data_IF_600049605482
#
_entry.id   IF_600049605482
#
_cell.length_a   1.000
_cell.length_b   1.000
_cell.length_c   1.000
_cell.angle_alpha   90.00
_cell.angle_beta   90.00
_cell.angle_gamma   90.00
#
_symmetry.space_group_name_H-M   'P 1'
#
loop_
_entity.id
_entity.type
_entity.pdbx_description
1 polymer ?
#
# COMPACT_ATOMS: atom_id res chain seq x y z
N UNK A 1 -29.93 13.50 -8.41
CA UNK A 1 -28.44 12.32 -8.13
C UNK A 1 -28.12 11.22 -7.30
N UNK A 2 -28.67 10.64 -6.77
CA UNK A 2 -28.84 9.79 -5.80
C UNK A 2 -28.99 8.12 -6.69
N UNK A 3 -29.77 8.45 -7.69
CA UNK A 3 -30.60 7.25 -8.67
C UNK A 3 -28.93 6.58 -9.85
N UNK A 4 -28.15 7.69 -9.71
CA UNK A 4 -27.15 7.46 -10.96
C UNK A 4 -26.23 6.30 -10.25
N UNK A 5 -25.64 6.66 -9.35
CA UNK A 5 -24.67 5.73 -8.55
C UNK A 5 -25.47 4.47 -8.09
N UNK A 6 -26.76 4.14 -8.24
CA UNK A 6 -27.09 3.11 -7.96
C UNK A 6 -27.07 2.56 -9.12
N UNK A 7 -27.02 2.63 -10.82
CA UNK A 7 -26.86 2.53 -11.57
C UNK A 7 -25.26 1.79 -11.63
N UNK A 8 -24.71 2.32 -11.66
CA UNK A 8 -23.26 2.79 -11.37
C UNK A 8 -22.62 1.13 -10.49
N UNK A 9 -23.45 1.10 -9.21
CA UNK A 9 -23.13 -0.05 -8.44
C UNK A 9 -23.09 -1.86 -9.10
N UNK A 10 -24.50 -1.26 -9.70
CA UNK A 10 -25.41 -2.72 -9.85
C UNK A 10 -24.60 -2.92 -11.13
N UNK A 11 -24.17 -2.11 -12.18
CA UNK A 11 -23.47 -2.42 -13.29
C UNK A 11 -21.99 -2.87 -13.08
N UNK A 12 -21.31 -2.40 -12.29
CA UNK A 12 -20.21 -3.42 -11.49
C UNK A 12 -20.02 -4.60 -10.71
N UNK A 13 -21.29 -4.48 -9.76
CA UNK A 13 -21.76 -5.93 -9.49
C UNK A 13 -22.08 -7.06 -10.57
N UNK A 14 -22.63 -6.64 -11.85
CA UNK A 14 -22.84 -7.53 -12.72
C UNK A 14 -22.12 -8.14 -13.88
N UNK A 15 -20.52 -6.73 -13.85
CA UNK A 15 -19.75 -7.56 -14.60
C UNK A 15 -18.90 -8.51 -14.20
N UNK A 16 -18.69 -8.60 -12.23
CA UNK A 16 -17.97 -9.61 -11.48
C UNK A 16 -18.80 -11.41 -11.97
N UNK A 17 -19.69 -11.30 -12.54
CA UNK A 17 -21.15 -12.78 -12.73
C UNK A 17 -20.28 -13.04 -14.03
N UNK A 18 -19.63 -12.39 -14.76
CA UNK A 18 -19.90 -13.03 -16.29
C UNK A 18 -18.35 -13.75 -16.21
N UNK A 19 -17.83 -15.22 -15.26
CA UNK A 19 -17.01 -15.95 -15.14
C UNK A 19 -17.21 -17.42 -16.24
N UNK A 20 -17.51 -17.11 -17.51
CA UNK A 20 -17.47 -18.47 -18.15
C UNK A 20 -16.64 -19.69 -17.91
N UNK A 21 -16.93 -20.77 -17.13
CA UNK A 21 -15.87 -21.69 -16.93
C UNK A 21 -15.27 -22.66 -18.08
N UNK A 22 -14.42 -22.43 -18.69
CA UNK A 22 -13.70 -23.53 -19.79
C UNK A 22 -12.69 -23.62 -19.16
N UNK A 23 -12.95 -25.46 -19.02
CA UNK A 23 -11.95 -26.32 -18.16
C UNK A 23 -10.83 -26.54 -19.28
N UNK A 24 -9.52 -25.21 -19.08
CA UNK A 24 -8.68 -25.74 -19.78
C UNK A 24 -7.88 -26.56 -19.03
N UNK A 25 -7.31 -27.54 -19.28
CA UNK A 25 -6.30 -28.14 -18.34
C UNK A 25 -4.90 -27.35 -18.50
N UNK A 26 -4.41 -26.39 -17.38
CA UNK A 26 -3.45 -25.08 -17.72
C UNK A 26 -2.51 -25.75 -16.72
N UNK A 27 -1.30 -25.97 -16.93
CA UNK A 27 -0.05 -26.20 -16.47
C UNK A 27 -0.09 -25.14 -15.79
N UNK A 28 0.01 -24.81 -14.39
CA UNK A 28 0.33 -24.60 -13.35
C UNK A 28 1.56 -24.42 -12.92
N UNK A 29 2.30 -22.88 -13.13
CA UNK A 29 3.78 -22.45 -12.82
C UNK A 29 3.84 -21.68 -11.36
N UNK A 30 3.38 -22.26 -10.34
CA UNK A 30 3.99 -21.25 -9.20
C UNK A 30 5.18 -20.73 -9.48
N UNK A 31 5.06 -19.67 -9.10
CA UNK A 31 6.10 -18.29 -8.92
C UNK A 31 6.59 -17.63 -7.19
N UNK A 32 7.78 -17.15 -7.34
CA UNK A 32 8.26 -16.53 -5.96
C UNK A 32 8.51 -15.00 -6.81
N UNK A 33 7.87 -14.08 -6.46
CA UNK A 33 8.35 -12.47 -7.28
C UNK A 33 8.80 -11.46 -5.78
N UNK A 34 9.92 -11.32 -6.57
CA UNK A 34 10.25 -9.95 -5.44
C UNK A 34 9.93 -8.53 -5.80
N UNK A 35 10.25 -7.82 -5.54
CA UNK A 35 9.58 -6.55 -6.11
C UNK A 35 10.05 -4.90 -5.04
N UNK A 36 10.33 -4.08 -5.86
CA UNK A 36 10.81 -2.96 -5.24
C UNK A 36 9.66 -2.00 -5.78
N UNK A 37 9.15 -1.08 -4.52
CA UNK A 37 8.47 0.27 -5.03
C UNK A 37 9.87 1.42 -5.86
N UNK A 38 9.47 1.92 -7.16
CA UNK A 38 10.25 2.77 -7.61
C UNK A 38 9.49 4.35 -7.51
N UNK A 39 8.18 4.46 -7.03
CA UNK A 39 7.41 5.38 -6.88
C UNK A 39 8.22 6.15 -5.82
N UNK A 40 7.83 5.54 -4.36
CA UNK A 40 8.86 6.35 -3.60
C UNK A 40 9.97 6.75 -3.63
N UNK A 41 11.27 6.30 -4.30
CA UNK A 41 12.33 7.23 -4.53
C UNK A 41 12.24 8.02 -5.83
N UNK A 42 11.19 7.67 -6.62
CA UNK A 42 11.16 8.87 -7.91
C UNK A 42 10.53 9.80 -6.99
N UNK A 43 9.74 9.94 -6.77
CA UNK A 43 9.19 10.94 -5.91
C UNK A 43 9.52 12.04 -4.67
N UNK A 44 11.15 11.27 -3.97
CA UNK A 44 11.76 11.84 -3.00
C UNK A 44 13.03 12.66 -3.92
N UNK A 45 13.17 12.50 -5.68
CA UNK A 45 13.74 13.15 -6.09
C UNK A 45 12.94 14.74 -6.55
N UNK A 46 11.62 14.50 -6.60
CA UNK A 46 10.97 15.83 -6.61
C UNK A 46 10.80 16.84 -5.42
N UNK A 47 10.25 15.79 -4.21
CA UNK A 47 10.48 16.21 -2.81
C UNK A 47 11.06 15.66 -1.62
N UNK A 48 11.95 16.44 -1.14
CA UNK A 48 12.83 15.74 -0.11
C UNK A 48 12.73 15.47 1.06
N UNK A 49 11.15 15.72 1.19
CA UNK A 49 10.30 16.11 2.24
C UNK A 49 9.96 14.70 2.67
N UNK A 50 9.80 13.63 1.90
CA UNK A 50 9.34 12.44 1.75
C UNK A 50 9.92 11.15 0.87
N UNK A 51 10.72 10.39 1.92
CA UNK A 51 11.58 9.73 1.44
C UNK A 51 10.57 7.92 2.20
N UNK A 52 10.21 7.30 1.10
CA UNK A 52 9.38 6.25 1.36
C UNK A 52 10.22 4.93 0.52
N UNK A 53 10.27 3.85 1.20
CA UNK A 53 11.18 2.84 0.54
C UNK A 53 10.49 1.39 0.90
N UNK A 54 9.97 0.58 -0.01
CA UNK A 54 9.08 -0.65 -0.33
C UNK A 54 9.93 -1.53 -0.90
N UNK A 55 9.34 -2.79 -0.32
CA UNK A 55 9.36 -4.18 -1.47
C UNK A 55 8.33 -5.10 -0.80
N UNK A 56 8.42 -6.58 -1.74
CA UNK A 56 7.87 -7.07 -1.12
C UNK A 56 7.70 -8.53 -1.90
N UNK A 57 7.62 -9.87 -1.47
CA UNK A 57 7.94 -11.05 -1.84
C UNK A 57 6.66 -11.28 -1.62
N UNK A 58 5.89 -12.29 -2.86
CA UNK A 58 4.91 -13.02 -3.15
C UNK A 58 5.08 -14.30 -3.06
N UNK A 59 4.59 -15.15 -2.92
CA UNK A 59 4.70 -16.67 -2.91
C UNK A 59 3.03 -17.40 -3.64
N UNK A 60 3.07 -18.14 -4.73
CA UNK A 60 1.97 -18.42 -5.06
C UNK A 60 1.04 -19.86 -5.00
N UNK A 61 0.67 -20.08 -4.13
CA UNK A 61 0.17 -21.33 -3.39
C UNK A 61 -1.05 -22.01 -3.81
N UNK A 62 -1.75 -21.36 -5.05
CA UNK A 62 -3.03 -21.77 -5.79
C UNK A 62 -2.79 -20.99 -7.43
N UNK A 63 -3.46 -21.21 -7.99
CA UNK A 63 -3.34 -21.31 -9.65
C UNK A 63 -3.66 -19.25 -9.40
N UNK A 64 -4.86 -18.69 -8.59
CA UNK A 64 -5.19 -17.65 -8.47
C UNK A 64 -4.91 -16.96 -7.12
N UNK A 65 -3.79 -17.48 -6.09
CA UNK A 65 -4.09 -16.89 -5.13
C UNK A 65 -2.35 -16.58 -4.45
N UNK A 66 -1.86 -16.00 -3.95
CA UNK A 66 -0.44 -15.59 -3.69
C UNK A 66 -0.80 -14.47 -1.65
N UNK A 67 0.33 -15.48 -1.03
CA UNK A 67 0.22 -15.27 -0.31
C UNK A 67 1.88 -13.93 -0.11
N UNK A 68 1.56 -12.87 0.28
CA UNK A 68 2.15 -11.43 0.01
C UNK A 68 2.81 -10.99 1.41
N UNK A 69 4.21 -10.99 1.42
CA UNK A 69 4.93 -10.36 2.59
C UNK A 69 5.67 -8.71 2.03
N UNK A 70 5.02 -7.54 2.79
CA UNK A 70 5.22 -6.65 2.51
C UNK A 70 6.42 -5.67 3.52
N UNK A 71 7.63 -4.92 3.11
CA UNK A 71 7.97 -4.06 4.26
C UNK A 71 8.69 -3.20 3.93
N UNK A 72 8.58 -1.75 4.45
CA UNK A 72 9.16 -0.71 4.15
C UNK A 72 9.67 0.30 5.10
N UNK A 73 9.96 0.88 4.94
CA UNK A 73 10.76 2.25 5.73
C UNK A 73 10.32 3.82 5.22
N UNK A 74 10.08 4.47 5.99
CA UNK A 74 9.70 5.62 5.73
C UNK A 74 9.89 6.99 6.73
N UNK A 75 10.49 8.24 6.10
CA UNK A 75 10.85 9.70 6.97
C UNK A 75 10.30 10.66 5.77
N UNK A 76 9.28 11.35 6.73
CA UNK A 76 8.40 12.10 6.39
C UNK A 76 8.78 13.65 7.15
N UNK A 77 8.99 14.61 6.75
CA UNK A 77 9.36 15.93 7.32
C UNK A 77 8.42 16.71 6.93
N UNK A 78 7.33 17.82 7.40
CA UNK A 78 6.34 18.25 7.16
C UNK A 78 7.02 19.75 8.02
N UNK A 79 6.85 21.10 7.49
CA UNK A 79 7.91 22.08 7.63
C UNK A 79 6.69 23.05 7.30
N UNK A 80 5.79 23.80 8.24
CA UNK A 80 5.13 25.44 7.84
C UNK A 80 5.40 26.25 8.81
N UNK A 81 5.48 27.36 8.35
CA UNK A 81 5.77 28.47 8.97
C UNK A 81 5.35 28.55 10.58
N UNK A 82 4.68 27.85 11.13
CA UNK A 82 4.14 27.99 12.37
C UNK A 82 3.91 26.40 12.98
N UNK A 83 4.72 25.42 12.25
CA UNK A 83 4.47 24.02 13.13
C UNK A 83 5.31 23.01 12.22
N UNK A 84 6.38 22.62 12.67
CA UNK A 84 7.41 21.10 12.09
C UNK A 84 6.76 20.14 13.08
N UNK A 85 6.49 19.21 12.04
CA UNK A 85 6.09 17.64 12.23
C UNK A 85 7.51 16.39 11.30
N UNK A 86 7.84 15.33 12.00
CA UNK A 86 8.71 14.88 11.88
C UNK A 86 7.97 12.95 12.18
N UNK A 87 8.24 12.29 11.16
CA UNK A 87 8.03 10.89 11.54
C UNK A 87 8.54 10.36 10.65
N UNK A 88 9.42 9.06 11.00
CA UNK A 88 9.96 8.08 10.22
C UNK A 88 9.61 7.02 11.39
N UNK A 89 9.71 5.37 10.32
CA UNK A 89 9.66 4.49 11.01
C UNK A 89 9.55 3.61 9.71
N UNK A 90 9.59 2.07 10.70
CA UNK A 90 9.14 0.82 9.62
C UNK A 90 7.89 0.61 9.59
N UNK A 91 7.51 -0.53 8.26
CA UNK A 91 5.85 -0.93 8.28
C UNK A 91 6.04 -2.41 7.56
N UNK A 92 5.12 -3.05 7.78
CA UNK A 92 4.89 -4.53 7.46
C UNK A 92 3.81 -4.63 7.47
N UNK A 93 3.16 -5.40 6.09
CA UNK A 93 1.75 -5.91 5.51
C UNK A 93 2.16 -7.37 5.43
N UNK A 94 0.87 -8.06 5.51
CA UNK A 94 0.98 -9.51 5.62
C UNK A 94 -0.16 -9.66 4.99
N UNK A 95 -0.67 -10.65 4.01
CA UNK A 95 -1.79 -10.81 3.09
C UNK A 95 -1.70 -11.69 1.94
N UNK A 96 -3.12 -11.54 1.12
CA UNK A 96 -3.33 -12.74 0.33
C UNK A 96 -3.70 -11.99 -1.22
N UNK A 97 -3.15 -11.95 -2.07
CA UNK A 97 -3.51 -11.66 -3.75
C UNK A 97 -4.52 -12.37 -4.26
N UNK A 98 -5.55 -12.00 -4.78
CA UNK A 98 -6.12 -13.10 -5.56
C UNK A 98 -6.55 -12.15 -6.94
N UNK A 99 -6.09 -13.22 -8.13
CA UNK A 99 -5.98 -12.67 -9.17
C UNK A 99 -7.32 -13.44 -10.02
N UNK A 100 -7.83 -12.30 -10.35
CA UNK A 100 -9.34 -12.02 -11.31
C UNK A 100 -9.21 -12.53 -12.41
N UNK A 101 -8.04 -13.02 -13.48
CA UNK A 101 -7.81 -13.47 -14.67
C UNK A 101 -8.10 -14.90 -14.75
N UNK A 102 -8.33 -14.96 -15.66
CA UNK A 102 -8.18 -16.31 -16.16
C UNK A 102 -6.86 -17.06 -16.16
N UNK A 103 -6.30 -17.92 -15.44
CA UNK A 103 -5.08 -18.37 -15.96
C UNK A 103 -4.80 -19.24 -17.28
N UNK A 104 -5.50 -19.74 -18.00
CA UNK A 104 -5.39 -19.91 -19.41
C UNK A 104 -5.06 -18.69 -20.87
N UNK A 105 -6.07 -18.17 -20.20
CA UNK A 105 -6.32 -16.16 -20.97
C UNK A 105 -4.82 -15.61 -20.87
N UNK A 106 -3.91 -15.67 -19.69
CA UNK A 106 -3.30 -14.94 -19.13
C UNK A 106 -1.68 -15.15 -19.32
N UNK A 107 -1.90 -16.85 -19.22
CA UNK A 107 -0.44 -17.75 -19.43
C UNK A 107 0.56 -17.05 -17.98
N UNK A 108 0.01 -16.75 -17.08
CA UNK A 108 0.70 -16.17 -15.86
C UNK A 108 1.48 -14.70 -16.26
N UNK A 109 1.50 -14.20 -17.53
CA UNK A 109 2.12 -13.00 -17.81
C UNK A 109 1.21 -11.68 -17.48
N UNK A 110 -0.14 -11.63 -17.07
CA UNK A 110 -1.10 -11.01 -16.63
C UNK A 110 -1.18 -11.06 -15.12
N UNK A 111 -1.71 -10.02 -14.56
CA UNK A 111 -2.51 -10.02 -13.37
C UNK A 111 -3.29 -8.96 -13.44
N UNK A 112 -4.32 -8.93 -13.01
CA UNK A 112 -5.58 -8.02 -12.68
C UNK A 112 -6.23 -8.77 -11.63
N UNK A 113 -6.15 -8.25 -10.20
CA UNK A 113 -6.72 -8.76 -9.13
C UNK A 113 -6.68 -7.74 -7.67
N UNK A 114 -7.26 -8.47 -6.43
CA UNK A 114 -7.23 -7.47 -5.65
C UNK A 114 -6.54 -8.25 -4.46
N UNK A 115 -5.29 -7.63 -3.39
CA UNK A 115 -5.18 -7.53 -2.40
C UNK A 115 -5.79 -7.35 -1.27
N UNK A 116 -5.97 -8.56 -0.14
CA UNK A 116 -6.40 -7.72 1.42
C UNK A 116 -5.44 -8.32 2.18
N UNK A 117 -4.74 -7.03 2.75
CA UNK A 117 -3.67 -6.67 3.71
C UNK A 117 -3.69 -6.67 5.54
N UNK A 118 -3.22 -7.02 6.09
CA UNK A 118 -3.03 -6.49 7.61
C UNK A 118 -1.46 -5.72 7.36
N UNK A 119 -1.71 -4.29 7.94
CA UNK A 119 -0.83 -3.49 8.35
C UNK A 119 -0.07 -3.73 9.64
N UNK A 120 0.91 -3.10 9.77
CA UNK A 120 1.64 -2.68 11.26
C UNK A 120 2.88 -1.91 11.02
N UNK A 121 2.95 -0.76 11.69
CA UNK A 121 3.84 0.37 11.65
C UNK A 121 3.93 0.89 13.12
N UNK A 122 5.84 0.70 13.19
CA UNK A 122 6.26 1.27 13.78
C UNK A 122 7.04 2.16 13.75
N UNK A 123 6.75 3.75 14.73
CA UNK A 123 7.67 4.33 14.36
C UNK A 123 8.35 6.01 15.43
N UNK A 124 8.66 6.83 15.02
CA UNK A 124 8.75 7.58 16.11
C UNK A 124 8.44 9.19 14.93
N UNK A 125 7.53 9.70 15.91
CA UNK A 125 6.81 11.41 15.80
C UNK A 125 7.53 12.29 16.45
N UNK A 126 7.55 13.58 16.40
CA UNK A 126 7.95 14.58 17.39
C UNK A 126 7.57 15.96 16.48
N UNK A 127 7.62 16.75 17.06
CA UNK A 127 6.52 18.16 16.85
C UNK A 127 7.79 19.06 17.40
N UNK A 128 9.36 19.41 16.40
CA UNK A 128 10.06 20.27 16.84
C UNK A 128 9.47 21.77 17.63
N UNK A 129 9.06 22.50 16.72
CA UNK A 129 8.24 23.45 16.63
C UNK A 129 6.61 23.85 16.80
N UNK A 130 6.03 24.47 17.26
CA UNK A 130 4.66 24.78 17.11
C UNK A 130 4.56 25.86 17.98
N UNK A 131 3.74 26.79 17.04
CA UNK A 131 3.35 28.32 17.26
C UNK A 131 1.80 28.31 17.50
N UNK A 132 1.28 28.59 18.49
CA UNK A 132 -0.01 29.36 18.16
C UNK A 132 -0.18 30.47 18.81
N UNK A 133 -0.61 31.06 17.39
CA UNK A 133 -0.74 32.74 17.56
C UNK A 133 -2.48 33.14 18.11
N UNK A 134 -2.67 33.70 18.96
CA UNK A 134 -3.77 34.09 19.55
C UNK A 134 -4.14 35.92 19.69
N UNK A 135 -5.37 36.15 19.48
CA UNK A 135 -5.21 38.07 19.98
C UNK A 135 -4.62 38.40 21.41
N UNK A 136 -3.77 37.84 22.25
CA UNK A 136 -3.24 37.91 23.49
C UNK A 136 -1.59 37.50 23.20
N UNK A 137 -1.12 36.99 22.25
CA UNK A 137 -0.39 37.22 21.68
C UNK A 137 0.46 35.84 21.28
N UNK A 138 1.41 35.35 20.93
CA UNK A 138 1.95 33.72 20.80
C UNK A 138 2.44 33.20 21.40
N UNK A 139 1.99 32.09 21.66
CA UNK A 139 2.64 30.82 22.45
C UNK A 139 2.96 29.51 21.58
N UNK A 140 4.74 29.58 21.86
CA UNK A 140 5.34 28.29 21.41
C UNK A 140 5.46 27.12 22.18
N UNK A 141 5.60 26.03 21.54
CA UNK A 141 5.84 24.76 22.06
C UNK A 141 6.88 23.94 21.31
N UNK A 142 6.58 22.35 21.82
CA UNK A 142 7.10 21.33 21.06
C UNK A 142 6.54 19.92 21.69
N UNK A 143 6.48 18.79 21.12
CA UNK A 143 6.55 17.89 21.67
C UNK A 143 7.27 16.76 21.14
N UNK A 144 8.10 16.20 22.63
CA UNK A 144 8.96 15.49 22.46
C UNK A 144 9.16 14.17 21.10
N UNK A 145 10.10 14.07 21.13
CA UNK A 145 9.72 12.32 20.07
C UNK A 145 9.29 11.16 21.14
N UNK A 146 8.07 10.65 20.43
CA UNK A 146 7.41 9.53 21.33
C UNK A 146 7.20 8.44 20.26
N UNK A 147 7.49 7.18 20.48
CA UNK A 147 7.27 5.80 19.65
C UNK A 147 6.23 5.37 19.41
N UNK A 148 5.52 5.53 18.80
CA UNK A 148 3.96 5.10 18.56
C UNK A 148 3.64 3.00 17.36
N UNK A 149 3.07 2.56 17.86
CA UNK A 149 2.66 1.40 16.81
C UNK A 149 1.22 2.06 16.33
N UNK A 150 1.05 1.15 14.61
CA UNK A 150 -0.30 1.45 14.36
C UNK A 150 -0.85 0.19 13.60
N UNK A 151 -2.00 -0.02 13.18
CA UNK A 151 -2.39 -1.20 12.72
C UNK A 151 -3.55 -0.69 11.93
N UNK A 152 -3.39 -1.22 10.63
CA UNK A 152 -4.32 -0.56 9.77
C UNK A 152 -4.75 -2.37 8.65
N UNK A 153 -6.08 -2.14 8.01
CA UNK A 153 -6.25 -3.39 7.11
C UNK A 153 -6.01 -2.08 5.69
N UNK A 154 -5.68 -3.11 4.58
CA UNK A 154 -5.33 -2.58 3.42
C UNK A 154 -6.36 -3.07 2.23
N UNK A 155 -6.71 -2.85 1.45
CA UNK A 155 -7.44 -3.36 0.29
C UNK A 155 -6.28 -2.85 -1.29
N UNK A 156 -5.92 -3.82 -2.01
CA UNK A 156 -4.93 -3.28 -2.78
C UNK A 156 -5.24 -4.33 -4.07
N UNK A 157 -6.37 -3.28 -4.71
CA UNK A 157 -6.60 -3.39 -6.66
C UNK A 157 -5.36 -3.12 -6.65
N UNK A 158 -4.97 -4.31 -7.76
CA UNK A 158 -4.29 -3.81 -9.15
C UNK A 158 -3.94 -4.78 -10.01
N UNK A 159 -2.67 -4.36 -11.34
CA UNK A 159 -2.84 -5.01 -11.90
C UNK A 159 -0.97 -5.12 -12.49
N UNK A 160 -0.67 -5.78 -13.05
CA UNK A 160 0.51 -6.60 -13.34
C UNK A 160 0.87 -7.07 -14.54
N UNK A 161 1.66 -6.66 -15.63
CA UNK A 161 2.25 -6.81 -16.81
C UNK A 161 3.85 -7.48 -16.95
N UNK A 162 4.14 -8.88 -17.81
CA UNK A 162 5.64 -9.12 -17.86
C UNK A 162 6.05 -8.40 -18.73
N UNK A 163 6.88 -7.46 -18.96
CA UNK A 163 7.74 -6.82 -20.21
C UNK A 163 8.89 -7.61 -20.88
N UNK A 164 9.42 -8.58 -19.42
CA UNK A 164 10.64 -9.17 -19.94
C UNK A 164 10.44 -10.85 -19.27
N UNK A 165 11.18 -11.69 -19.69
CA UNK A 165 11.29 -13.50 -19.28
C UNK A 165 11.60 -12.90 -17.89
N UNK A 166 10.48 -13.53 -16.78
CA UNK A 166 10.84 -12.83 -15.34
C UNK A 166 10.50 -11.64 -14.91
N UNK A 167 10.90 -10.72 -15.61
CA UNK A 167 10.48 -8.87 -15.55
C UNK A 167 9.06 -8.78 -15.62
N UNK A 168 8.48 -7.92 -14.74
CA UNK A 168 6.99 -7.15 -14.85
C UNK A 168 7.30 -5.96 -14.10
N UNK A 169 6.44 -5.04 -14.77
CA UNK A 169 5.85 -4.19 -13.35
C UNK A 169 4.64 -3.90 -13.44
N UNK A 170 3.92 -3.00 -12.59
CA UNK A 170 2.52 -3.72 -11.83
C UNK A 170 2.50 -2.11 -10.87
N UNK A 171 1.14 -1.62 -11.24
CA UNK A 171 0.44 -0.66 -9.69
C UNK A 171 -0.63 -1.07 -9.36
N UNK A 172 -0.48 -0.36 -8.09
CA UNK A 172 -1.81 -0.78 -6.95
C UNK A 172 -2.18 0.47 -6.73
N UNK A 173 -3.44 0.54 -6.52
CA UNK A 173 -3.97 1.78 -5.50
C UNK A 173 -4.34 0.71 -4.39
N UNK A 174 -3.93 1.70 -3.46
CA UNK A 174 -3.96 0.96 -2.24
C UNK A 174 -5.37 1.94 -1.40
N UNK A 175 -6.07 0.77 -1.09
CA UNK A 175 -7.12 1.82 0.30
C UNK A 175 -6.77 1.26 1.63
N UNK A 176 -6.86 2.11 2.48
CA UNK A 176 -6.13 2.03 4.00
C UNK A 176 -7.62 2.29 4.69
N UNK A 177 -7.67 1.27 5.95
CA UNK A 177 -8.64 2.00 6.93
C UNK A 177 -7.38 1.79 8.13
N UNK A 178 -7.71 3.06 8.89
CA UNK A 178 -6.83 2.75 10.31
C UNK A 178 -7.84 1.70 11.60
N UNK A 179 -6.86 1.20 12.23
CA UNK A 179 -7.91 0.13 12.95
C UNK A 179 -7.37 0.73 14.57
N UNK A 180 -5.80 1.26 14.37
CA UNK A 180 -5.77 1.26 15.90
C UNK A 180 -4.03 2.39 15.45
N UNK A 181 -4.17 3.27 16.26
CA UNK A 181 -2.80 4.42 16.67
C UNK A 181 -2.71 4.71 17.80
N UNK A 182 -1.62 4.16 18.66
CA UNK A 182 -0.71 4.05 19.88
C UNK A 182 -0.11 5.35 20.19
N UNK A 183 -0.81 6.74 19.24
CA UNK A 183 -0.23 8.32 19.38
C UNK A 183 -0.43 8.83 20.99
N UNK A 184 0.48 9.00 21.77
CA UNK A 184 0.05 9.58 22.98
C UNK A 184 -0.86 10.78 23.35
N UNK A 185 -1.51 10.50 24.27
CA UNK A 185 -2.57 11.68 24.42
C UNK A 185 -2.39 13.56 24.02
N UNK A 186 -1.31 13.80 23.57
CA UNK A 186 -0.83 15.22 23.51
C UNK A 186 -0.52 15.44 21.92
N UNK A 187 -0.07 14.26 21.03
CA UNK A 187 0.23 14.33 19.52
C UNK A 187 -0.54 12.96 19.00
N UNK A 188 -1.22 13.77 17.94
CA UNK A 188 -2.21 13.05 16.73
C UNK A 188 -1.03 12.93 15.59
N UNK A 189 -0.33 12.25 15.14
CA UNK A 189 0.25 11.57 14.01
C UNK A 189 -0.24 11.90 12.81
N UNK A 190 0.10 12.77 12.35
CA UNK A 190 -0.32 13.75 10.54
C UNK A 190 0.24 12.70 9.52
N UNK A 191 1.51 12.09 10.02
CA UNK A 191 1.55 11.27 8.99
C UNK A 191 2.02 9.67 9.59
N UNK A 192 1.22 8.64 9.29
CA UNK A 192 2.24 6.92 10.07
C UNK A 192 3.15 6.72 8.70
N UNK A 193 4.16 5.73 8.96
CA UNK A 193 4.75 4.96 7.98
C UNK A 193 3.86 3.93 7.51
N UNK A 194 3.72 3.87 6.04
CA UNK A 194 3.29 2.83 5.40
C UNK A 194 1.40 2.53 5.69
N UNK A 195 1.14 3.61 6.07
CA UNK A 195 -0.25 3.91 6.19
C UNK A 195 -0.80 5.08 5.76
N UNK A 196 -0.15 6.01 5.83
CA UNK A 196 -0.24 7.53 5.22
C UNK A 196 -0.53 8.80 6.21
N UNK A 197 -1.62 9.42 5.41
CA UNK A 197 -2.67 10.48 6.75
C UNK A 197 -2.99 10.17 7.47
N UNK A 198 -2.54 10.44 8.99
CA UNK A 198 -3.20 9.65 10.43
C UNK A 198 -3.98 10.23 10.99
N UNK A 199 -4.20 11.45 10.69
CA UNK A 199 -5.11 12.41 10.62
C UNK A 199 -6.68 11.83 10.64
N UNK A 200 -6.63 11.09 9.29
CA UNK A 200 -8.27 10.56 8.90
C UNK A 200 -8.42 9.28 9.07
N UNK A 201 -8.96 8.54 9.10
CA UNK A 201 -9.65 7.03 9.09
C UNK A 201 -9.37 5.99 7.86
N UNK A 202 -9.55 7.05 6.74
CA UNK A 202 -9.05 6.65 5.73
C UNK A 202 -7.91 7.28 4.82
N UNK A 203 -6.82 6.42 4.32
CA UNK A 203 -5.98 7.05 3.19
C UNK A 203 -5.46 6.45 1.82
N UNK A 204 -5.77 7.01 0.50
CA UNK A 204 -5.69 5.95 -0.60
C UNK A 204 -4.46 6.41 -0.80
N UNK A 205 -3.74 5.10 -1.61
CA UNK A 205 -2.33 5.66 -2.01
C UNK A 205 -2.27 5.00 -3.70
N UNK A 206 -1.19 5.19 -3.93
CA UNK A 206 -0.90 4.43 -5.42
C UNK A 206 1.00 4.33 -4.94
N UNK A 207 0.91 2.84 -5.48
CA UNK A 207 2.20 2.15 -5.82
C UNK A 207 2.59 1.67 -7.39
N UNK A 208 3.78 1.58 -7.66
CA UNK A 208 4.85 1.42 -8.97
C UNK A 208 5.78 0.29 -8.49
N UNK A 209 5.53 -0.91 -8.75
CA UNK A 209 6.84 -2.21 -8.79
C UNK A 209 7.06 -2.72 -9.87
N UNK A 210 8.79 -2.69 -10.00
CA UNK A 210 9.82 -3.29 -10.51
C UNK A 210 9.57 -5.10 -9.83
N UNK A 211 8.86 -5.82 -10.77
CA UNK A 211 8.98 -7.52 -9.77
C UNK A 211 9.66 -8.39 -11.02
N UNK A 212 10.51 -9.13 -9.97
CA UNK A 212 11.16 -10.49 -10.37
C UNK A 212 10.71 -11.68 -9.92
N UNK A 213 10.36 -12.72 -10.76
CA UNK A 213 9.24 -13.79 -11.12
C UNK A 213 10.55 -15.28 -10.81
N UNK A 214 10.32 -15.63 -9.53
CA UNK A 214 11.08 -16.66 -10.36
C UNK A 214 9.97 -18.21 -10.21
N UNK A 215 10.27 -18.93 -11.29
CA UNK A 215 9.49 -20.11 -11.25
C UNK A 215 10.23 -20.97 -10.31
N UNK A 216 9.55 -21.90 -9.02
CA UNK A 216 10.51 -22.58 -8.01
C UNK A 216 9.80 -24.01 -8.41
N UNK A 217 8.99 -24.54 -9.80
CA UNK A 217 8.17 -25.79 -9.80
C UNK A 217 8.06 -25.63 -11.17
N UNK A 218 8.81 -26.86 -11.54
CA UNK A 218 8.12 -27.45 -13.08
C UNK A 218 7.22 -28.17 -13.09
N UNK A 219 6.15 -27.32 -14.34
CA UNK A 219 5.16 -28.84 -14.25
C UNK A 219 5.55 -29.41 -14.93
N UNK A 220 4.76 -30.88 -14.22
CA UNK A 220 5.48 -32.06 -14.89
C UNK A 220 3.91 -32.21 -16.16
#
# INVERSE_FOLDING_TARGET
>A
MKRISAYFISLLIFSCFGAATGQDTISYNPKIRVAADIFGPVYYIADKNLLSLEGFLSVDFDTNKAAVIEIGYLDYIYSQYNYDFLSSGYFMRLGVDFNTLNPGTSQGKYYAGIGLRYGLSIFRAETPFLEHENYWGSVTGFAPPETSAAHFIELSPGIRTELFRNVSIGWTIRLRILVYSGTGKDLKSIYIPGYGNGTKVFSPGINYYIIWSIPYRKAK
#
